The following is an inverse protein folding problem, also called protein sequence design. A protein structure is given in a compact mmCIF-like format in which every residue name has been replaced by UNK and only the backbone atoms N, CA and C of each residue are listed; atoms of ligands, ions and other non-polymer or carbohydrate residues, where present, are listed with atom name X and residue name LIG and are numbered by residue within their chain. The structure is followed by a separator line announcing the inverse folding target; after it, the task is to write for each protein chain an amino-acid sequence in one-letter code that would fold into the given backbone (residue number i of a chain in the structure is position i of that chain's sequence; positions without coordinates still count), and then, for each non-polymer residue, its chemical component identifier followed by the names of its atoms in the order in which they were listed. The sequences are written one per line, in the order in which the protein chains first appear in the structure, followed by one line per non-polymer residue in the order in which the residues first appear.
data_IF_071169322558
#
_entry.id   IF_071169322558
#
_cell.length_a   1.000
_cell.length_b   1.000
_cell.length_c   1.000
_cell.angle_alpha   90.00
_cell.angle_beta   90.00
_cell.angle_gamma   90.00
#
_symmetry.space_group_name_H-M   'P 1'
#
loop_
_entity.id
_entity.type
_entity.pdbx_description
1 polymer ?
#
# COMPACT_ATOMS: atom_id res chain seq x y z
N UNK A 1 -9.58 29.83 -7.28
CA UNK A 1 -10.67 28.75 -6.82
C UNK A 1 -10.07 27.51 -7.76
N UNK A 2 -9.33 26.66 -6.63
CA UNK A 2 -9.17 25.21 -6.54
C UNK A 2 -9.10 23.86 -7.81
N UNK A 3 -8.06 24.16 -8.50
CA UNK A 3 -7.81 22.89 -9.38
C UNK A 3 -7.33 21.81 -8.24
N UNK A 4 -8.54 21.65 -7.36
CA UNK A 4 -8.66 19.89 -7.06
C UNK A 4 -8.32 19.49 -7.58
N UNK A 5 -6.35 18.71 -7.62
CA UNK A 5 -6.14 17.81 -7.92
C UNK A 5 -7.01 16.60 -8.12
N UNK A 6 -7.42 16.22 -9.26
CA UNK A 6 -7.91 14.97 -9.59
C UNK A 6 -7.59 14.15 -8.96
N UNK A 7 -7.22 13.36 -7.89
CA UNK A 7 -6.80 12.69 -7.20
C UNK A 7 -7.18 10.87 -7.46
N UNK A 8 -6.06 10.39 -8.80
CA UNK A 8 -6.79 9.05 -9.50
C UNK A 8 -7.13 8.03 -8.17
N UNK A 9 -8.35 6.96 -8.38
CA UNK A 9 -8.67 6.20 -8.15
C UNK A 9 -7.87 5.26 -7.13
N UNK A 10 -7.64 5.28 -5.72
CA UNK A 10 -6.83 4.19 -4.88
C UNK A 10 -6.95 2.49 -5.38
N UNK A 11 -5.89 2.60 -6.47
CA UNK A 11 -5.48 1.66 -6.71
C UNK A 11 -4.88 0.58 -5.87
N UNK A 12 -5.07 -1.29 -5.88
CA UNK A 12 -4.64 -2.13 -4.41
C UNK A 12 -4.02 -2.72 -5.78
N UNK A 13 -2.72 -3.04 -5.20
CA UNK A 13 -2.22 -4.18 -6.35
C UNK A 13 -1.71 -5.33 -5.15
N UNK A 14 -1.64 -6.59 -5.97
CA UNK A 14 -1.83 -8.14 -5.05
C UNK A 14 -0.44 -8.72 -4.96
N UNK A 15 0.82 -9.00 -4.53
CA UNK A 15 1.89 -8.86 -4.14
C UNK A 15 2.15 -10.30 -3.64
N UNK A 16 3.24 -10.78 -3.69
CA UNK A 16 3.99 -11.83 -3.18
C UNK A 16 5.04 -11.37 -2.25
N UNK A 17 5.23 -11.28 -0.90
CA UNK A 17 6.64 -11.09 0.07
C UNK A 17 7.35 -12.37 -0.30
N UNK A 18 8.76 -11.70 -1.02
CA UNK A 18 9.51 -12.48 -0.63
C UNK A 18 10.29 -13.58 -0.36
N UNK A 19 10.43 -12.87 0.80
CA UNK A 19 11.23 -13.67 2.38
C UNK A 19 10.37 -14.48 3.20
N UNK A 20 8.87 -13.80 2.41
CA UNK A 20 7.76 -15.39 3.67
C UNK A 20 6.83 -16.21 2.51
N UNK A 21 7.36 -15.80 1.36
CA UNK A 21 5.91 -16.19 0.59
C UNK A 21 4.39 -15.88 0.59
N UNK A 22 4.66 -14.50 1.51
CA UNK A 22 3.03 -14.55 1.75
C UNK A 22 1.87 -13.39 0.96
N UNK A 23 1.36 -13.95 0.58
CA UNK A 23 0.25 -12.64 -0.26
C UNK A 23 -0.56 -11.66 0.31
N UNK A 24 -0.35 -10.67 0.21
CA UNK A 24 -1.04 -9.29 -0.12
C UNK A 24 -1.51 -8.61 -0.70
N UNK A 25 -2.54 -7.76 -0.07
CA UNK A 25 -2.97 -6.61 -0.62
C UNK A 25 -2.72 -5.16 -0.08
N UNK A 26 -1.85 -4.41 -1.17
CA UNK A 26 -1.73 -2.95 -0.35
C UNK A 26 -1.73 -2.04 -1.61
N UNK A 27 -1.76 -0.81 -1.03
CA UNK A 27 -1.79 0.07 -1.96
C UNK A 27 -0.95 0.04 -3.05
N UNK A 28 -1.10 0.99 -4.15
CA UNK A 28 -0.58 0.68 -5.75
C UNK A 28 0.46 2.14 -4.67
N UNK A 29 0.40 3.08 -4.38
CA UNK A 29 1.12 4.02 -3.90
C UNK A 29 2.22 3.39 -3.11
N UNK A 30 2.25 2.47 -2.57
CA UNK A 30 3.00 1.57 -1.93
C UNK A 30 3.83 1.51 -2.02
N UNK A 31 3.74 1.37 -3.96
CA UNK A 31 4.91 0.20 -4.40
C UNK A 31 6.09 1.38 -4.77
N UNK A 32 7.15 0.88 -4.95
CA UNK A 32 8.30 1.21 -5.34
C UNK A 32 7.76 1.56 -7.33
N UNK A 33 8.28 2.87 -7.89
CA UNK A 33 8.19 2.94 -9.23
C UNK A 33 8.27 1.44 -10.57
N UNK A 34 9.40 0.91 -9.72
CA UNK A 34 9.94 -0.67 -10.56
C UNK A 34 8.87 -1.64 -10.23
N UNK A 35 8.19 -1.36 -9.02
CA UNK A 35 7.13 -2.47 -8.31
C UNK A 35 7.90 -3.81 -7.83
N UNK A 36 9.18 -3.39 -7.50
CA UNK A 36 9.84 -4.34 -6.81
C UNK A 36 9.99 -4.85 -5.54
N UNK A 37 9.58 -3.56 -4.63
CA UNK A 37 9.58 -3.43 -3.22
C UNK A 37 7.87 -2.56 -3.26
N UNK A 38 8.12 -2.96 -1.79
CA UNK A 38 6.57 -2.62 -1.12
C UNK A 38 7.23 -1.40 0.02
N UNK A 39 6.66 0.02 0.42
CA UNK A 39 7.11 0.52 1.80
C UNK A 39 5.81 0.52 2.71
N UNK A 40 6.38 -0.44 3.59
CA UNK A 40 5.50 -1.05 4.71
C UNK A 40 5.02 -0.22 6.18
N UNK A 41 4.24 0.35 6.34
CA UNK A 41 4.37 1.06 7.39
C UNK A 41 4.07 0.40 8.53
N UNK A 42 4.90 1.12 9.93
CA UNK A 42 4.75 -0.21 11.15
C UNK A 42 3.52 -0.13 11.94
N UNK A 43 2.76 -0.41 11.23
CA UNK A 43 1.62 -1.14 11.89
C UNK A 43 1.13 -2.20 12.14
N UNK A 44 0.62 -2.56 13.23
CA UNK A 44 0.48 -3.91 14.18
C UNK A 44 -0.82 -4.16 13.03
N UNK A 45 -1.81 -4.01 12.84
CA UNK A 45 -2.94 -3.75 12.36
C UNK A 45 -3.55 -3.46 10.69
N UNK A 46 -3.83 -4.49 10.01
CA UNK A 46 -4.31 -4.16 8.25
C UNK A 46 -5.85 -3.41 8.50
N UNK A 47 -6.64 -3.14 9.45
CA UNK A 47 -7.44 -2.71 9.42
C UNK A 47 -6.88 -0.84 9.69
N UNK A 48 -5.83 -0.85 10.09
CA UNK A 48 -5.58 0.69 10.55
C UNK A 48 -4.47 1.01 9.61
N UNK A 49 -3.94 0.45 8.97
CA UNK A 49 -3.18 0.51 7.54
C UNK A 49 -4.12 0.94 6.43
N UNK A 50 -5.62 0.39 6.09
CA UNK A 50 -6.35 0.75 5.94
C UNK A 50 -7.20 2.11 5.79
N UNK A 51 -7.39 2.54 7.02
CA UNK A 51 -7.54 3.58 7.41
C UNK A 51 -6.70 4.74 7.40
N UNK A 52 -6.13 4.17 7.39
CA UNK A 52 -4.44 5.41 6.70
C UNK A 52 -4.92 5.47 5.04
N UNK A 53 -4.91 4.67 4.67
CA UNK A 53 -4.76 4.74 3.51
C UNK A 53 -6.03 5.78 2.92
N UNK A 54 -7.13 4.99 3.29
CA UNK A 54 -8.22 5.83 2.68
C UNK A 54 -8.72 7.20 3.49
N UNK A 55 -7.93 7.81 4.82
CA UNK A 55 -8.29 9.11 5.22
C UNK A 55 -7.13 9.93 5.09
N UNK A 56 -6.11 9.42 4.33
CA UNK A 56 -4.95 10.10 3.83
C UNK A 56 -4.22 10.91 4.99
N UNK A 57 -4.15 9.80 6.28
CA UNK A 57 -3.79 10.18 7.37
C UNK A 57 -2.29 9.42 7.37
N UNK A 58 -1.12 10.53 6.96
CA UNK A 58 -0.17 9.94 7.15
C UNK A 58 0.33 9.49 8.43
N UNK A 59 0.75 8.18 8.29
CA UNK A 59 0.36 7.09 8.79
C UNK A 59 1.70 7.65 9.98
N UNK A 60 0.96 7.95 11.35
CA UNK A 60 2.11 8.81 12.79
C UNK A 60 3.12 7.08 13.01
N UNK A 61 3.68 7.48 12.35
CA UNK A 61 4.81 6.46 12.55
C UNK A 61 5.83 7.09 14.07
N UNK A 62 5.34 6.34 15.27
CA UNK A 62 5.42 6.97 16.26
C UNK A 62 7.33 7.28 16.25
N UNK A 63 8.32 7.54 15.87
CA UNK A 63 9.22 7.41 15.22
C UNK A 63 9.94 6.60 14.23
N UNK A 64 8.90 5.37 14.38
CA UNK A 64 9.43 3.79 13.44
C UNK A 64 9.79 4.09 11.86
N UNK A 65 10.71 3.75 11.34
CA UNK A 65 10.68 3.71 9.29
C UNK A 65 9.68 2.81 9.24
N UNK A 66 9.82 3.23 8.41
CA UNK A 66 8.84 2.75 7.36
C UNK A 66 9.82 1.53 6.96
N UNK A 67 9.04 0.14 6.71
CA UNK A 67 10.14 -0.88 6.28
C UNK A 67 9.88 -1.00 4.83
N UNK A 68 11.12 -1.36 4.02
CA UNK A 68 10.74 -1.73 2.67
C UNK A 68 11.30 -3.28 2.37
N UNK A 69 10.13 -4.25 1.94
CA UNK A 69 9.90 -4.94 1.76
C UNK A 69 10.28 -5.73 0.31
N UNK A 70 10.65 -6.82 0.29
CA UNK A 70 10.84 -7.16 -1.23
C UNK A 70 9.80 -8.12 -1.67
N UNK A 71 9.09 -7.92 -2.71
CA UNK A 71 7.96 -7.98 -3.67
C UNK A 71 7.71 -8.84 -4.73
N UNK A 72 6.94 -9.38 -5.17
CA UNK A 72 6.99 -10.01 -6.56
C UNK A 72 5.49 -9.61 -6.73
N UNK A 73 5.31 -8.52 -8.02
CA UNK A 73 4.19 -7.98 -8.37
C UNK A 73 2.81 -8.83 -9.02
N UNK A 74 1.73 -9.06 -8.48
CA UNK A 74 1.11 -9.80 -9.36
C UNK A 74 -0.14 -9.37 -9.77
N UNK A 75 -0.71 -7.83 -9.56
CA UNK A 75 -1.71 -7.49 -10.22
C UNK A 75 -1.94 -6.15 -10.11
N UNK A 76 -2.80 -5.37 -10.62
CA UNK A 76 -3.42 -3.63 -9.82
C UNK A 76 -4.92 -3.80 -10.34
N UNK A 77 -5.82 -3.51 -9.30
CA UNK A 77 -7.32 -3.44 -9.20
C UNK A 77 -7.56 -2.09 -8.47
N UNK A 78 -8.97 -2.23 -9.18
CA UNK A 78 -9.62 -0.64 -8.73
C UNK A 78 -10.62 -0.63 -7.54
N UNK A 79 -10.77 -2.28 -6.98
CA UNK A 79 -11.33 -2.13 -5.71
C UNK A 79 -10.70 -3.22 -4.90
N UNK A 80 -10.62 -3.51 -3.97
CA UNK A 80 -10.20 -4.52 -2.42
C UNK A 80 -10.69 -5.57 -2.85
N UNK A 81 -12.33 -5.56 -2.90
CA UNK A 81 -12.52 -6.79 -3.34
C UNK A 81 -11.85 -7.26 -4.26
N UNK A 82 -12.07 -6.96 -5.43
CA UNK A 82 -10.96 -7.68 -6.41
C UNK A 82 -9.81 -8.38 -6.47
N UNK A 83 -9.02 -7.47 -5.42
CA UNK A 83 -7.62 -7.92 -4.67
C UNK A 83 -7.69 -8.96 -4.12
N UNK A 84 -8.65 -9.97 -3.46
CA UNK A 84 -8.59 -10.81 -2.44
C UNK A 84 -8.90 -12.12 -3.53
#
# INVERSE_FOLDING_TARGET
MDSVHKMAPTMYAVVTLQDSDELMVVPSNWLSQDKRHCYWPPFKSTEKCMEAVENKLNPETEGKPWEKLRIIFLGEYGTFEKAK
#
